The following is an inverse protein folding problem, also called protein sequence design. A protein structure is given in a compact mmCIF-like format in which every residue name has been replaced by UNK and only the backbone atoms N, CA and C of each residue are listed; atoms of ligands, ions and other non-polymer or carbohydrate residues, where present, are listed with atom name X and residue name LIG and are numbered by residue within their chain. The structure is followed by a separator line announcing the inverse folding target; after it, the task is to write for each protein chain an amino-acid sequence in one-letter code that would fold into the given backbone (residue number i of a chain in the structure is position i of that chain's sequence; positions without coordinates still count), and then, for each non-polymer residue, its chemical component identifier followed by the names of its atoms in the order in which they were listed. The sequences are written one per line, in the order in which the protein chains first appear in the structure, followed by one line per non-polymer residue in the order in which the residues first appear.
data_IF_779633221464
#
_entry.id   IF_779633221464
#
_cell.length_a   1.000
_cell.length_b   1.000
_cell.length_c   1.000
_cell.angle_alpha   90.00
_cell.angle_beta   90.00
_cell.angle_gamma   90.00
#
_symmetry.space_group_name_H-M   'P 1'
#
loop_
_entity.id
_entity.type
_entity.pdbx_description
1 polymer ?
#
# COMPACT_ATOMS: atom_id res chain seq x y z
N UNK A 1 15.26 7.80 -13.97
CA UNK A 1 15.00 6.84 -13.49
C UNK A 1 14.43 7.15 -12.13
N UNK A 2 13.38 6.16 -11.55
CA UNK A 2 13.20 6.63 -10.11
C UNK A 2 13.89 6.12 -9.25
N UNK A 3 14.15 6.99 -8.09
CA UNK A 3 14.98 6.53 -7.06
C UNK A 3 14.33 6.09 -5.69
N UNK A 4 13.36 7.08 -6.04
CA UNK A 4 12.39 7.14 -4.41
C UNK A 4 11.22 7.24 -4.69
N UNK A 5 10.53 5.94 -4.41
CA UNK A 5 8.84 6.04 -4.05
C UNK A 5 8.08 6.53 -2.81
N UNK A 6 6.99 6.65 -3.28
CA UNK A 6 6.31 7.37 -1.62
C UNK A 6 4.63 6.10 -2.26
N UNK A 7 4.50 5.58 -1.08
CA UNK A 7 3.08 4.74 -0.78
C UNK A 7 2.66 5.26 0.35
N UNK A 8 1.23 4.26 -0.05
CA UNK A 8 0.60 3.85 1.35
C UNK A 8 -0.17 2.42 0.77
N UNK A 9 -0.36 2.35 2.40
CA UNK A 9 -0.79 0.87 2.09
C UNK A 9 -1.95 0.88 3.20
N UNK A 10 -2.02 -0.66 3.47
CA UNK A 10 -3.40 -1.15 4.16
C UNK A 10 -2.94 -2.64 4.93
N UNK A 11 -2.30 -3.47 5.41
CA UNK A 11 -2.02 -4.42 5.85
C UNK A 11 -3.76 -5.15 7.04
N UNK A 12 -3.41 -6.67 6.12
CA UNK A 12 -4.38 -7.51 6.62
C UNK A 12 -4.15 -8.89 6.73
N UNK A 13 -5.11 -9.60 7.27
CA UNK A 13 -4.45 -11.19 7.49
C UNK A 13 -4.61 -11.85 5.91
N UNK A 14 -5.92 -11.36 5.66
CA UNK A 14 -6.01 -12.70 4.24
C UNK A 14 -6.86 -11.58 2.89
N UNK A 15 -6.03 -12.46 1.91
CA UNK A 15 -6.69 -12.09 0.59
C UNK A 15 -7.91 -11.56 0.65
N UNK A 16 -9.05 -12.36 0.91
CA UNK A 16 -10.11 -11.62 1.17
C UNK A 16 -10.41 -10.68 0.91
N UNK A 17 -9.80 -10.21 2.51
CA UNK A 17 -10.17 -8.74 3.26
C UNK A 17 -9.49 -7.51 2.08
N UNK A 18 -8.35 -7.96 1.29
CA UNK A 18 -7.16 -7.18 0.63
C UNK A 18 -8.05 -6.77 -0.32
N UNK A 19 -8.79 -7.70 -1.30
CA UNK A 19 -9.70 -7.95 -2.32
C UNK A 19 -10.83 -7.06 -1.69
N UNK A 20 -11.31 -7.62 -0.54
CA UNK A 20 -13.09 -6.05 -0.25
C UNK A 20 -12.39 -4.94 -0.64
N UNK A 21 -11.31 -4.74 0.47
CA UNK A 21 -10.62 -3.08 0.07
C UNK A 21 -10.47 -2.42 -1.01
N UNK A 22 -9.64 -3.58 -1.84
CA UNK A 22 -9.53 -3.01 -2.89
C UNK A 22 -11.24 -2.57 -3.63
N UNK A 23 -11.84 -3.57 -3.84
CA UNK A 23 -13.28 -2.99 -4.34
C UNK A 23 -13.85 -1.99 -3.85
N UNK A 24 -14.05 -1.63 -2.42
CA UNK A 24 -14.37 -0.53 -1.69
C UNK A 24 -13.73 0.55 -2.26
N UNK A 25 -12.42 0.36 -2.24
CA UNK A 25 -11.95 2.28 -2.22
C UNK A 25 -11.84 1.79 -3.95
N UNK A 26 -11.91 1.12 -4.95
CA UNK A 26 -12.36 1.64 -6.28
C UNK A 26 -13.73 2.36 -6.70
N UNK A 27 -14.39 2.09 -5.44
CA UNK A 27 -16.08 2.23 -5.54
C UNK A 27 -16.13 3.27 -4.96
N UNK A 28 -14.54 4.65 -4.53
CA UNK A 28 -15.30 5.41 -3.52
C UNK A 28 -14.97 5.69 -2.38
N UNK A 29 -14.46 4.66 -1.86
CA UNK A 29 -14.13 5.01 -0.13
C UNK A 29 -12.94 5.55 0.26
N UNK A 30 -13.10 5.69 1.24
CA UNK A 30 -11.71 6.68 1.35
C UNK A 30 -10.56 5.84 2.08
N UNK A 31 -9.31 5.83 1.04
CA UNK A 31 -8.01 4.69 1.41
C UNK A 31 -7.74 5.17 3.33
N UNK A 32 -7.57 6.72 3.94
CA UNK A 32 -7.25 6.60 4.43
C UNK A 32 -7.59 6.55 5.72
N UNK A 33 -9.11 6.29 5.83
CA UNK A 33 -10.03 6.25 7.04
C UNK A 33 -10.22 4.60 7.20
N UNK A 34 -9.97 3.85 5.65
CA UNK A 34 -9.81 2.36 5.88
C UNK A 34 -8.73 2.03 6.49
N UNK A 35 -7.33 2.67 6.07
CA UNK A 35 -6.08 2.33 6.79
C UNK A 35 -6.16 2.57 8.72
N UNK A 36 -6.76 3.64 8.84
CA UNK A 36 -6.98 3.97 9.78
C UNK A 36 -7.52 3.27 10.86
N UNK A 37 -8.70 2.25 9.94
CA UNK A 37 -9.46 1.90 11.14
C UNK A 37 -9.08 0.46 11.05
N UNK A 38 -8.50 -0.24 9.93
CA UNK A 38 -8.27 -1.83 9.50
C UNK A 38 -7.51 -2.21 9.82
N UNK A 39 -6.41 -0.92 9.40
CA UNK A 39 -4.87 -1.45 9.11
C UNK A 39 -4.00 -1.96 10.43
N UNK A 40 -3.20 -3.23 10.26
CA UNK A 40 -2.69 -4.20 10.93
C UNK A 40 -1.10 -2.96 11.38
N UNK A 41 -0.98 -2.34 10.63
CA UNK A 41 0.38 -2.00 10.02
C UNK A 41 0.32 -0.49 11.22
N UNK A 42 1.63 0.15 12.20
CA UNK A 42 1.44 1.06 12.79
C UNK A 42 1.21 2.48 11.56
N UNK A 43 1.51 2.27 10.53
CA UNK A 43 1.53 3.45 9.67
C UNK A 43 -0.48 3.96 9.30
N UNK A 44 -0.63 2.78 9.33
CA UNK A 44 -2.08 3.20 9.47
C UNK A 44 -3.08 4.25 9.99
N UNK A 45 -2.30 4.62 11.55
CA UNK A 45 -2.81 5.92 12.27
C UNK A 45 -2.54 7.11 11.30
N UNK A 46 -1.45 6.98 10.00
CA UNK A 46 -1.49 8.25 9.25
C UNK A 46 -2.00 7.99 7.94
N UNK A 47 -2.54 7.05 7.84
CA UNK A 47 -3.81 6.67 6.60
C UNK A 47 -3.04 5.88 5.55
N UNK A 48 -2.07 5.29 6.41
CA UNK A 48 -1.41 4.10 5.37
C UNK A 48 -0.25 4.80 4.73
N UNK A 49 0.32 5.85 5.31
CA UNK A 49 1.22 6.42 4.46
C UNK A 49 2.91 6.27 4.84
N UNK A 50 3.76 6.08 4.00
CA UNK A 50 4.98 5.18 4.24
C UNK A 50 5.65 6.08 4.09
N UNK A 51 5.80 7.38 3.94
CA UNK A 51 6.35 8.63 3.29
C UNK A 51 7.92 8.04 1.93
N UNK A 52 8.21 8.86 1.84
CA UNK A 52 9.46 8.37 0.98
C UNK A 52 9.92 6.99 0.96
N UNK A 53 10.64 6.56 0.95
CA UNK A 53 11.54 5.65 1.07
C UNK A 53 12.84 5.04 -0.62
N UNK A 54 13.61 4.35 -0.25
CA UNK A 54 14.36 3.97 -1.71
C UNK A 54 14.49 2.76 -1.68
N UNK A 55 15.02 1.91 -3.02
CA UNK A 55 14.77 0.47 -2.84
C UNK A 55 16.20 -0.24 -1.72
N UNK A 56 15.82 -1.04 -1.15
CA UNK A 56 16.56 -2.24 -0.26
C UNK A 56 15.90 -1.73 1.23
N UNK A 57 14.79 -0.83 1.36
CA UNK A 57 13.94 -0.86 2.13
C UNK A 57 13.04 -1.17 2.91
N UNK A 58 12.42 -1.74 1.97
CA UNK A 58 10.93 -2.74 2.04
C UNK A 58 11.34 -3.81 1.74
N UNK A 59 10.20 -4.72 2.06
CA UNK A 59 10.37 -6.16 1.69
C UNK A 59 10.19 -6.15 -0.05
N UNK A 60 11.05 -7.01 -0.76
CA UNK A 60 10.63 -7.07 -1.97
C UNK A 60 9.65 -7.38 -2.58
N UNK A 61 8.52 -8.29 -2.37
CA UNK A 61 7.26 -7.84 -3.06
C UNK A 61 6.44 -6.25 -3.16
N UNK A 62 6.62 -5.70 -1.90
CA UNK A 62 6.47 -4.28 -1.87
C UNK A 62 7.07 -3.37 -2.85
N UNK A 63 8.44 -3.06 -2.67
CA UNK A 63 9.29 -2.77 -3.33
C UNK A 63 9.14 -3.10 -5.18
N UNK A 64 8.84 -4.00 -5.27
CA UNK A 64 8.77 -4.36 -6.82
C UNK A 64 7.38 -3.36 -7.03
N UNK A 65 6.40 -3.85 -6.43
CA UNK A 65 5.27 -2.77 -6.79
C UNK A 65 5.24 -1.46 -6.82
N UNK A 66 6.42 -0.75 -5.67
CA UNK A 66 6.35 0.43 -5.59
C UNK A 66 6.99 1.34 -6.84
N UNK A 67 7.95 0.28 -7.35
CA UNK A 67 9.05 0.82 -8.48
C UNK A 67 8.62 0.72 -9.57
N UNK A 68 7.31 -0.70 -9.86
CA UNK A 68 7.14 -1.01 -11.43
C UNK A 68 5.73 -0.48 -11.56
N UNK A 69 5.04 -0.02 -10.61
CA UNK A 69 3.91 0.97 -10.86
C UNK A 69 4.02 2.03 -10.63
N UNK A 70 2.97 2.88 -11.53
CA UNK A 70 3.13 4.45 -12.06
C UNK A 70 2.17 5.10 -10.37
N UNK A 71 2.21 6.11 -10.40
CA UNK A 71 1.54 7.23 -9.47
C UNK A 71 0.19 7.34 -9.58
N UNK A 72 -0.81 6.56 -8.43
CA UNK A 72 -1.91 6.38 -9.16
C UNK A 72 -2.94 5.34 -8.94
N UNK A 73 -1.81 4.24 -9.09
CA UNK A 73 -2.17 2.67 -9.61
C UNK A 73 -1.93 2.24 -8.02
N UNK A 74 -3.39 1.13 -7.81
CA UNK A 74 -3.30 0.52 -6.42
C UNK A 74 -3.05 -1.02 -6.86
N UNK A 75 -2.79 -1.40 -5.79
CA UNK A 75 -2.45 -3.50 -6.38
C UNK A 75 -2.89 -3.90 -4.92
N UNK A 76 -3.10 -5.06 -5.55
CA UNK A 76 -2.96 -6.26 -3.89
C UNK A 76 -1.70 -7.22 -4.16
N UNK A 77 -1.01 -6.75 -2.94
CA UNK A 77 0.47 -7.71 -2.99
C UNK A 77 0.64 -9.08 -1.45
N UNK A 78 0.96 -10.02 -1.65
CA UNK A 78 1.23 -11.05 -0.76
C UNK A 78 2.61 -10.68 -0.20
N UNK A 79 2.88 -10.34 1.17
CA UNK A 79 4.33 -10.31 1.58
C UNK A 79 4.88 -11.52 3.30
N UNK A 80 5.55 -11.44 3.49
CA UNK A 80 5.87 -12.17 4.71
C UNK A 80 4.93 -11.91 6.33
N UNK A 81 4.29 -9.98 5.86
CA UNK A 81 3.79 -9.78 7.13
C UNK A 81 2.07 -10.31 6.80
N UNK A 82 1.84 -10.37 5.53
CA UNK A 82 0.30 -10.86 5.62
C UNK A 82 -0.07 -10.08 3.72
N UNK A 83 -0.91 -9.78 3.99
CA UNK A 83 -1.71 -8.89 2.51
C UNK A 83 -1.36 -7.80 2.38
N UNK A 84 -1.29 -6.80 1.49
CA UNK A 84 -1.13 -5.46 1.71
C UNK A 84 -2.26 -5.07 0.41
N UNK A 85 -3.04 -4.03 0.25
CA UNK A 85 -3.44 -3.18 -0.52
C UNK A 85 -2.12 -1.85 -0.62
N UNK A 86 -1.60 -1.38 -1.62
CA UNK A 86 -0.89 -0.41 -2.06
C UNK A 86 -1.12 0.04 -3.03
N UNK A 87 -1.36 1.61 -2.50
CA UNK A 87 -1.49 2.87 -3.28
C UNK A 87 -0.02 3.37 -3.43
N UNK A 88 0.46 3.38 -5.12
CA UNK A 88 1.18 4.32 -5.33
C UNK A 88 1.54 6.13 -5.25
N UNK A 89 1.81 6.82 -4.74
CA UNK A 89 1.47 8.61 -4.35
C UNK A 89 2.14 9.03 -5.12
N UNK A 90 3.91 8.74 -5.11
CA UNK A 90 4.61 9.13 -5.84
C UNK A 90 6.01 8.68 -6.11
N UNK A 91 6.54 9.23 -6.92
CA UNK A 91 8.15 8.25 -7.61
C UNK A 91 9.09 9.77 -7.26
N UNK A 92 9.86 9.78 -7.44
CA UNK A 92 11.31 10.87 -7.82
C UNK A 92 12.51 10.03 -8.06
#
# INVERSE_FOLDING_TARGET
MVRQARCSHILVDSQQEAYDLYNQINAGANFAQLAMQISKCPSGRQGGDLGWFGRGQMVKPFEDVAFSHNPGDMTVVQTQFGWHVIYVTGQR
#
